data_IF_740859268261
#
_entry.id   IF_740859268261
#
_cell.length_a   1.000
_cell.length_b   1.000
_cell.length_c   1.000
_cell.angle_alpha   90.00
_cell.angle_beta   90.00
_cell.angle_gamma   90.00
#
_symmetry.space_group_name_H-M   'P 1'
#
loop_
_entity.id
_entity.type
_entity.pdbx_description
1 polymer ?
#
# COMPACT_ATOMS: atom_id res chain seq x y z
N UNK A 1 8.36 6.67 30.27
CA UNK A 1 8.60 4.86 29.37
C UNK A 1 10.01 4.96 29.50
N UNK A 2 10.97 3.77 30.31
CA UNK A 2 12.09 3.63 30.57
C UNK A 2 12.54 3.02 28.73
N UNK A 3 13.84 2.59 28.53
CA UNK A 3 14.30 1.74 27.04
C UNK A 3 13.28 0.79 26.75
N UNK A 4 13.31 -0.26 27.87
CA UNK A 4 12.53 -1.85 27.73
C UNK A 4 10.80 -1.25 27.03
N UNK A 5 10.70 -0.79 27.89
CA UNK A 5 8.90 -0.24 27.84
C UNK A 5 8.66 0.62 26.40
N UNK A 6 9.73 1.15 26.04
CA UNK A 6 10.06 1.50 24.67
C UNK A 6 10.23 0.29 23.29
N UNK A 7 10.97 -0.44 23.87
CA UNK A 7 11.18 -1.43 23.04
C UNK A 7 9.95 -2.52 23.23
N UNK A 8 9.64 -2.75 23.93
CA UNK A 8 7.59 -3.67 24.11
C UNK A 8 7.36 -2.71 23.57
N UNK A 9 6.84 -1.56 23.31
CA UNK A 9 6.02 -0.86 22.58
C UNK A 9 6.30 -0.71 20.96
N UNK A 10 7.10 -0.97 20.59
CA UNK A 10 8.05 -1.06 19.18
C UNK A 10 6.88 -2.76 18.70
N UNK A 11 7.19 -2.94 19.55
CA UNK A 11 7.11 -4.94 18.92
C UNK A 11 5.51 -4.70 18.83
N UNK A 12 4.86 -4.18 20.21
CA UNK A 12 3.95 -4.44 19.67
C UNK A 12 2.61 -3.59 18.64
N UNK A 13 3.17 -2.11 18.51
CA UNK A 13 3.10 -1.63 17.13
C UNK A 13 3.43 -2.24 15.87
N UNK A 14 4.64 -2.91 15.77
CA UNK A 14 5.13 -3.91 14.74
C UNK A 14 4.11 -5.17 14.66
N UNK A 15 3.89 -5.77 15.56
CA UNK A 15 2.66 -6.58 15.71
C UNK A 15 1.03 -6.72 14.98
N UNK A 16 0.99 -5.27 15.51
CA UNK A 16 0.18 -4.86 14.80
C UNK A 16 -0.19 -4.05 13.54
N UNK A 17 0.63 -3.80 13.21
CA UNK A 17 1.32 -2.98 11.33
C UNK A 17 0.86 -4.27 10.39
N UNK A 18 1.51 -5.36 10.66
CA UNK A 18 2.03 -6.19 10.05
C UNK A 18 0.43 -7.00 9.85
N UNK A 19 -0.51 -7.40 11.22
CA UNK A 19 -1.84 -7.37 10.71
C UNK A 19 -2.68 -6.26 10.04
N UNK A 20 -2.72 -5.86 9.95
CA UNK A 20 -3.36 -4.42 9.21
C UNK A 20 -2.69 -4.29 7.93
N UNK A 21 -1.53 -4.91 7.53
CA UNK A 21 -0.86 -4.62 6.18
C UNK A 21 -1.40 -5.81 5.79
N UNK A 22 -1.25 -6.72 6.30
CA UNK A 22 -2.14 -8.51 5.87
C UNK A 22 -3.56 -8.32 4.82
N UNK A 23 -4.38 -7.55 6.13
CA UNK A 23 -5.33 -7.55 5.71
C UNK A 23 -5.77 -6.64 4.76
N UNK A 24 -5.16 -5.81 4.46
CA UNK A 24 -5.06 -4.87 3.07
C UNK A 24 -4.76 -5.03 2.10
N UNK A 25 -3.63 -5.79 1.87
CA UNK A 25 -2.75 -6.71 1.01
C UNK A 25 -4.14 -7.63 0.36
N UNK A 26 -4.87 -8.21 1.60
CA UNK A 26 -5.97 -9.30 0.65
C UNK A 26 -6.86 -8.43 0.31
N UNK A 27 -7.05 -7.76 1.21
CA UNK A 27 -8.58 -6.44 0.09
C UNK A 27 -7.83 -6.13 -0.99
N UNK A 28 -6.65 -5.61 -1.35
CA UNK A 28 -6.27 -5.08 -2.58
C UNK A 28 -6.34 -6.65 -3.58
N UNK A 29 -5.87 -7.48 -3.28
CA UNK A 29 -6.07 -8.82 -4.47
C UNK A 29 -7.33 -9.33 -4.76
N UNK A 30 -8.21 -8.88 -3.75
CA UNK A 30 -9.83 -9.33 -4.58
C UNK A 30 -10.06 -8.34 -5.83
N UNK A 31 -9.71 -7.07 -5.25
CA UNK A 31 -9.75 -5.64 -6.53
C UNK A 31 -8.49 -5.78 -7.92
N UNK A 32 -7.43 -6.18 -7.24
CA UNK A 32 -6.52 -6.01 -8.53
C UNK A 32 -5.46 -7.46 -8.96
N UNK A 33 -6.59 -8.56 -9.39
CA UNK A 33 -5.60 -9.53 -9.48
C UNK A 33 -5.09 -9.64 -10.47
N UNK A 34 -4.78 -8.83 -11.28
CA UNK A 34 -4.05 -8.95 -13.00
C UNK A 34 -2.84 -8.27 -12.28
N UNK A 35 -2.60 -7.90 -11.10
CA UNK A 35 -1.46 -6.55 -10.51
C UNK A 35 -1.11 -7.24 -9.98
N UNK A 36 0.88 -7.85 -10.53
CA UNK A 36 1.76 -8.26 -9.72
C UNK A 36 2.43 -7.42 -9.09
N UNK A 37 2.52 -7.86 -7.59
CA UNK A 37 3.85 -7.61 -6.75
C UNK A 37 4.93 -7.21 -7.48
N UNK A 38 5.25 -5.68 -7.13
CA UNK A 38 6.73 -5.77 -7.73
C UNK A 38 7.35 -6.10 -6.22
N UNK A 39 8.40 -7.42 -6.35
CA UNK A 39 9.26 -7.36 -5.62
C UNK A 39 10.54 -6.63 -5.34
N UNK A 40 10.39 -6.28 -4.60
CA UNK A 40 11.70 -5.50 -3.92
C UNK A 40 11.69 -5.98 -1.96
N UNK A 41 12.61 -6.93 -2.18
CA UNK A 41 13.16 -7.50 -1.10
C UNK A 41 12.54 -7.45 0.46
N UNK A 42 11.58 -8.13 0.34
CA UNK A 42 11.14 -8.83 2.23
C UNK A 42 9.44 -7.95 2.42
N UNK A 43 9.06 -6.94 1.38
CA UNK A 43 7.87 -6.95 1.89
C UNK A 43 6.99 -5.57 0.79
N UNK A 44 5.66 -5.81 0.60
CA UNK A 44 5.10 -4.89 -0.20
C UNK A 44 5.24 -3.60 0.96
N UNK A 45 5.40 -2.59 1.23
CA UNK A 45 5.60 -1.60 2.02
C UNK A 45 5.19 -0.64 2.05
N UNK A 46 4.00 -0.23 1.63
CA UNK A 46 3.31 0.76 1.43
C UNK A 46 4.24 2.15 2.02
N UNK A 47 4.16 3.08 0.35
CA UNK A 47 4.76 4.32 0.54
C UNK A 47 3.61 5.15 1.41
N UNK A 48 4.19 5.62 2.67
CA UNK A 48 3.28 6.57 3.25
C UNK A 48 3.10 7.72 2.78
N UNK A 49 1.82 8.40 3.14
CA UNK A 49 2.51 9.88 2.86
C UNK A 49 2.59 10.27 1.04
N UNK A 50 1.74 9.49 0.35
CA UNK A 50 1.75 9.70 -1.08
C UNK A 50 2.06 11.00 -1.47
N UNK A 51 2.62 12.37 -0.98
CA UNK A 51 3.41 13.25 -1.28
C UNK A 51 4.51 12.99 -2.51
N UNK A 52 4.69 11.82 -2.68
CA UNK A 52 5.77 11.45 -3.39
C UNK A 52 5.31 11.47 -4.80
N UNK A 53 3.85 10.76 -4.85
CA UNK A 53 2.94 10.90 -5.93
C UNK A 53 2.10 12.05 -6.57
N UNK A 54 1.60 12.11 -7.48
CA UNK A 54 0.94 13.60 -7.87
C UNK A 54 -1.00 13.12 -7.11
N UNK A 55 -1.24 11.92 -7.05
CA UNK A 55 -2.61 11.52 -6.61
C UNK A 55 -1.78 11.49 -5.30
N UNK A 56 -3.00 12.25 -4.58
CA UNK A 56 -3.48 12.24 -3.47
C UNK A 56 -4.09 11.17 -2.25
N UNK A 57 -4.01 10.47 -1.24
CA UNK A 57 -3.88 9.30 -0.75
C UNK A 57 -3.36 8.31 0.74
N UNK A 58 -3.84 7.20 0.97
CA UNK A 58 -3.87 7.23 2.00
C UNK A 58 -2.35 6.58 1.92
N UNK A 59 -2.37 5.27 1.01
CA UNK A 59 -1.19 4.33 1.10
C UNK A 59 -1.07 4.16 -0.54
N UNK A 60 0.07 3.56 -1.21
CA UNK A 60 0.26 3.60 -2.11
C UNK A 60 1.06 2.37 -2.28
N UNK A 61 0.85 1.47 -2.73
CA UNK A 61 1.64 -0.31 -2.92
C UNK A 61 2.35 -0.06 -4.22
N UNK A 62 3.27 -0.40 -4.56
CA UNK A 62 4.21 -0.85 -5.75
C UNK A 62 3.69 -1.80 -6.49
N UNK A 63 2.98 -1.75 -7.94
CA UNK A 63 2.79 -2.94 -8.38
C UNK A 63 2.90 -2.89 -10.02
N UNK A 64 2.78 -4.14 -10.32
CA UNK A 64 2.89 -4.18 -12.11
C UNK A 64 1.86 -4.26 -12.54
N UNK A 65 0.77 -3.25 -12.84
CA UNK A 65 -0.69 -3.56 -13.83
C UNK A 65 -0.52 -3.89 -15.03
N UNK A 66 -1.16 -4.74 -16.05
CA UNK A 66 -0.79 -4.88 -17.17
C UNK A 66 0.59 -4.87 -17.55
N UNK A 67 1.64 -4.75 -17.31
CA UNK A 67 3.33 -4.91 -17.66
C UNK A 67 3.42 -3.67 -17.15
N UNK A 68 2.91 -2.47 -16.60
CA UNK A 68 3.30 -1.31 -16.56
C UNK A 68 3.63 -1.11 -14.74
N UNK A 69 4.79 -0.50 -14.73
CA UNK A 69 5.04 -0.17 -13.26
C UNK A 69 4.54 0.80 -12.86
N UNK A 70 3.94 0.84 -11.56
CA UNK A 70 3.94 2.08 -10.87
C UNK A 70 2.92 1.43 -9.58
N UNK A 71 2.02 2.13 -9.12
CA UNK A 71 1.53 2.45 -7.36
C UNK A 71 -0.18 2.26 -7.78
N UNK A 72 -0.48 0.87 -6.87
CA UNK A 72 -1.67 1.31 -6.65
C UNK A 72 -1.58 1.85 -5.51
N UNK A 73 -2.78 3.30 -5.17
CA UNK A 73 -3.18 4.14 -4.51
C UNK A 73 -4.14 3.87 -3.77
N UNK A 74 -4.29 3.97 -2.41
CA UNK A 74 -5.80 4.33 -1.66
C UNK A 74 -5.63 5.60 -1.57
N UNK A 75 -7.14 6.38 -1.77
CA UNK A 75 -7.56 7.07 -2.17
C UNK A 75 -8.65 7.75 -0.30
N UNK A 76 -8.94 8.62 0.11
CA UNK A 76 -9.08 8.95 1.58
C UNK A 76 -10.63 8.47 0.82
N UNK A 77 -11.24 8.04 0.45
CA UNK A 77 -12.43 7.94 -0.07
C UNK A 77 -12.95 6.24 -0.36
N UNK A 78 -11.66 5.53 -0.13
CA UNK A 78 -11.69 4.21 -0.10
C UNK A 78 -11.30 3.88 -1.90
N UNK A 79 -11.37 4.68 -2.81
CA UNK A 79 -11.34 4.08 -4.16
C UNK A 79 -9.89 3.77 -4.40
N UNK A 80 -9.91 2.49 -5.18
CA UNK A 80 -8.76 2.23 -5.95
C UNK A 80 -8.18 2.89 -6.85
N UNK A 81 -6.97 3.51 -7.41
CA UNK A 81 -6.46 3.81 -8.17
C UNK A 81 -5.29 3.23 -8.34
N UNK A 82 -4.79 3.38 -10.21
CA UNK A 82 -3.27 3.12 -10.24
C UNK A 82 -2.96 3.72 -11.27
N UNK A 83 -1.46 4.68 -10.29
CA UNK A 83 -0.64 5.78 -10.86
C UNK A 83 0.32 4.82 -11.69
N UNK A 84 0.59 5.21 -12.93
CA UNK A 84 1.76 4.49 -13.73
C UNK A 84 3.07 5.20 -13.51
N UNK A 85 4.37 5.18 -13.36
CA UNK A 85 5.53 5.38 -13.87
C UNK A 85 5.58 7.24 -14.48
N UNK A 86 4.73 7.68 -15.67
CA UNK A 86 4.00 8.72 -16.11
C UNK A 86 3.23 9.62 -15.50
N UNK A 87 2.76 9.67 -14.06
CA UNK A 87 1.88 9.84 -13.97
C UNK A 87 0.35 9.64 -14.31
N UNK A 88 0.26 8.76 -15.35
CA UNK A 88 -1.20 8.29 -15.97
C UNK A 88 -2.21 7.53 -14.53
N UNK A 89 -3.69 7.91 -14.37
CA UNK A 89 -4.23 7.26 -13.26
C UNK A 89 -5.24 6.36 -14.18
N UNK A 90 -5.64 4.86 -13.59
CA UNK A 90 -6.49 4.21 -13.97
C UNK A 90 -7.29 3.99 -12.65
N UNK A 91 -8.76 4.03 -12.94
CA UNK A 91 -9.54 3.43 -11.95
C UNK A 91 -9.52 2.31 -11.37
N UNK A 92 -9.58 1.24 -10.63
CA UNK A 92 -8.85 -0.06 -9.97
C UNK A 92 -10.42 -0.60 -9.71
N UNK A 93 -11.64 0.44 -8.64
CA UNK A 93 -12.66 0.17 -8.20
C UNK A 93 -12.46 0.84 -6.85
N UNK A 94 -12.86 0.04 -5.55
CA UNK A 94 -13.21 0.57 -4.30
C UNK A 94 -12.79 -0.84 -3.41
N UNK A 95 -12.53 -0.75 -2.48
CA UNK A 95 -11.98 -1.51 -1.40
C UNK A 95 -13.16 -0.87 -0.20
N UNK A 96 -14.32 -1.96 -0.59
CA UNK A 96 -15.31 -2.00 0.59
C UNK A 96 -15.49 -3.13 2.10
#
# INVERSE_FOLDING_TARGET
MNLIEKARRMREIGDEYENLLNEMLNALFKVIPNCVALNMDDSLMPIYAVSALKTEGLLAFPYSCNGKPGYVVIRIDGELVFEDMNGNVTEMGKIS
#
